data_IF_445397788399
#
_entry.id   IF_445397788399
#
_cell.length_a   1.000
_cell.length_b   1.000
_cell.length_c   1.000
_cell.angle_alpha   90.00
_cell.angle_beta   90.00
_cell.angle_gamma   90.00
#
_symmetry.space_group_name_H-M   'P 1'
#
loop_
_entity.id
_entity.type
_entity.pdbx_description
1 polymer ?
#
# COMPACT_ATOMS: atom_id res chain seq x y z
N UNK A 1 -3.22 19.28 7.60
CA UNK A 1 -2.56 17.97 6.70
C UNK A 1 -1.44 17.37 7.92
N UNK A 2 -1.98 15.85 8.06
CA UNK A 2 -0.58 15.10 8.85
C UNK A 2 0.76 14.64 8.15
N UNK A 3 1.08 14.77 7.82
CA UNK A 3 2.65 13.93 7.55
C UNK A 3 2.20 12.58 6.96
N UNK A 4 1.44 11.89 8.09
CA UNK A 4 0.94 10.66 8.26
C UNK A 4 -0.06 9.78 6.92
N UNK A 5 0.24 8.99 6.27
CA UNK A 5 -1.42 9.04 5.49
C UNK A 5 -1.16 7.44 5.43
N UNK A 6 -2.23 6.80 5.78
CA UNK A 6 -2.50 5.34 5.20
C UNK A 6 -3.41 5.05 4.23
N UNK A 7 -2.62 3.91 3.28
CA UNK A 7 -3.58 3.55 2.27
C UNK A 7 -4.13 2.28 2.68
N UNK A 8 -5.98 2.56 3.11
CA UNK A 8 -6.09 1.76 4.42
C UNK A 8 -7.56 0.89 3.10
N UNK A 9 -7.47 -0.49 3.44
CA UNK A 9 -8.48 -1.26 3.28
C UNK A 9 -9.62 -1.71 4.11
N UNK A 10 -10.46 -1.51 4.85
CA UNK A 10 -11.23 -1.69 5.53
C UNK A 10 -11.66 -3.18 5.73
N UNK A 11 -11.64 -3.79 4.92
CA UNK A 11 -12.05 -5.73 4.75
C UNK A 11 -10.80 -5.78 5.14
N UNK A 12 -9.97 -5.65 5.04
CA UNK A 12 -8.42 -6.11 5.66
C UNK A 12 -8.11 -6.37 6.60
N UNK A 13 -7.62 -7.47 7.87
CA UNK A 13 -7.31 -7.38 9.10
C UNK A 13 -6.18 -6.46 9.51
N UNK A 14 -4.91 -6.79 8.50
CA UNK A 14 -3.68 -5.93 8.39
C UNK A 14 -3.74 -4.60 8.59
N UNK A 15 -5.08 -3.99 7.42
CA UNK A 15 -5.36 -2.73 7.31
C UNK A 15 -5.34 -2.19 8.32
N UNK A 16 -6.55 -2.71 9.21
CA UNK A 16 -7.49 -2.21 10.04
C UNK A 16 -6.42 -2.05 11.48
N UNK A 17 -5.64 -3.00 11.59
CA UNK A 17 -4.11 -2.90 12.34
C UNK A 17 -3.48 -2.33 12.18
N UNK A 18 -3.04 -1.97 11.39
CA UNK A 18 -1.99 -0.27 11.32
C UNK A 18 -2.79 1.00 11.84
N UNK A 19 -4.26 0.42 10.99
CA UNK A 19 -4.68 2.08 11.67
C UNK A 19 -5.29 2.02 13.23
N UNK A 20 -5.54 1.21 13.66
CA UNK A 20 -5.59 0.87 15.23
C UNK A 20 -4.59 1.55 15.91
N UNK A 21 -3.30 0.98 15.55
CA UNK A 21 -1.91 1.92 16.24
C UNK A 21 -1.75 3.01 16.19
N UNK A 22 -2.08 4.16 14.50
CA UNK A 22 -2.21 4.96 14.47
C UNK A 22 -3.03 6.19 15.42
N UNK A 23 -4.19 5.32 15.91
CA UNK A 23 -5.26 5.80 16.48
C UNK A 23 -4.78 5.62 17.92
N UNK A 24 -4.12 4.51 18.47
CA UNK A 24 -3.54 4.28 20.00
C UNK A 24 -2.60 5.25 20.15
N UNK A 25 -1.67 5.51 19.13
CA UNK A 25 -0.42 6.20 19.30
C UNK A 25 -0.65 7.64 19.49
N UNK A 26 -2.06 8.20 19.12
CA UNK A 26 -2.91 9.36 19.04
C UNK A 26 -1.70 10.72 18.02
N UNK A 27 -1.46 9.88 17.07
CA UNK A 27 -0.79 10.71 16.03
C UNK A 27 -1.95 10.79 14.51
N UNK A 28 -1.96 12.41 14.43
CA UNK A 28 -2.79 12.80 13.37
C UNK A 28 -2.41 11.95 12.12
N UNK A 29 -3.30 11.38 11.84
CA UNK A 29 -3.21 10.91 10.50
C UNK A 29 -4.43 10.93 9.20
N UNK A 30 -4.01 11.04 8.08
CA UNK A 30 -5.20 10.62 6.70
C UNK A 30 -5.45 9.37 6.67
N UNK A 31 -6.58 8.84 6.47
CA UNK A 31 -6.69 8.17 6.12
C UNK A 31 -7.12 7.85 4.16
N UNK A 32 -6.80 7.28 3.54
CA UNK A 32 -6.93 7.17 1.85
C UNK A 32 -7.67 5.64 1.61
N UNK A 33 -9.21 5.74 1.58
CA UNK A 33 -9.80 4.56 0.70
C UNK A 33 -9.29 3.84 -0.25
N UNK A 34 -8.04 3.51 -0.75
CA UNK A 34 -7.82 3.30 -2.00
C UNK A 34 -8.94 2.58 -3.56
N UNK A 35 -9.85 1.63 -2.56
CA UNK A 35 -10.65 1.52 -3.34
C UNK A 35 -11.50 2.51 -3.89
N UNK A 36 -12.08 3.10 -2.95
CA UNK A 36 -12.93 4.23 -3.56
C UNK A 36 -12.34 5.42 -4.29
N UNK A 37 -11.00 5.35 -3.82
CA UNK A 37 -10.66 7.02 -4.04
C UNK A 37 -9.13 6.33 -4.85
N UNK A 38 -9.25 5.69 -6.03
CA UNK A 38 -8.24 4.81 -6.83
C UNK A 38 -6.90 5.56 -6.44
N UNK A 39 -5.91 5.24 -6.65
CA UNK A 39 -4.26 5.83 -6.41
C UNK A 39 -4.15 6.26 -8.37
N UNK A 40 -3.43 7.58 -8.55
CA UNK A 40 -2.98 7.63 -9.50
C UNK A 40 -1.92 7.43 -10.27
N UNK A 41 -1.15 7.27 -11.56
CA UNK A 41 -0.18 7.21 -11.52
C UNK A 41 1.42 7.46 -11.09
N UNK A 42 0.85 8.82 -10.20
CA UNK A 42 1.85 9.89 -9.99
C UNK A 42 1.89 8.96 -8.07
N UNK A 43 0.70 9.15 -7.86
CA UNK A 43 0.50 8.02 -6.14
C UNK A 43 1.47 6.88 -6.61
N UNK A 44 1.30 5.96 -7.24
CA UNK A 44 1.60 4.79 -7.45
C UNK A 44 3.58 5.02 -7.38
N UNK A 45 3.92 5.95 -8.14
CA UNK A 45 5.43 6.38 -8.39
C UNK A 45 5.98 6.54 -7.08
N UNK A 46 5.29 7.52 -6.32
CA UNK A 46 5.89 8.00 -5.04
C UNK A 46 5.52 6.78 -3.98
N UNK A 47 4.44 6.16 -3.80
CA UNK A 47 4.41 4.70 -2.97
C UNK A 47 6.19 3.94 -3.75
N UNK A 48 5.60 3.56 -4.58
CA UNK A 48 7.53 2.85 -5.07
C UNK A 48 8.90 3.58 -4.31
N UNK A 49 8.79 4.96 -4.68
CA UNK A 49 9.95 5.37 -4.31
C UNK A 49 10.27 5.19 -2.88
N UNK A 50 9.47 5.59 -2.17
CA UNK A 50 9.08 5.38 -0.92
C UNK A 50 9.50 4.31 -0.17
N UNK A 51 8.80 3.19 -0.21
CA UNK A 51 9.16 1.71 0.43
C UNK A 51 10.38 1.19 -0.26
N UNK A 52 10.88 0.28 0.97
CA UNK A 52 12.49 -0.08 0.95
C UNK A 52 12.40 -1.38 0.29
N UNK A 53 10.88 -1.80 -0.42
CA UNK A 53 10.90 -3.35 -0.88
C UNK A 53 10.97 -3.16 -2.92
N UNK A 54 11.16 -4.07 -3.26
CA UNK A 54 11.54 -4.52 -4.73
C UNK A 54 9.91 -3.92 -5.29
N UNK A 55 9.68 -3.28 -6.25
CA UNK A 55 8.19 -3.16 -6.92
C UNK A 55 7.33 -3.83 -6.83
N UNK A 56 8.22 -5.39 -6.98
CA UNK A 56 6.32 -6.42 -7.28
C UNK A 56 5.79 -6.66 -5.75
N UNK A 57 6.72 -6.20 -5.23
CA UNK A 57 6.27 -6.79 -3.42
C UNK A 57 4.76 -5.57 -3.20
N UNK A 58 4.50 -4.53 -3.97
CA UNK A 58 2.86 -4.00 -4.17
C UNK A 58 2.04 -4.49 -4.62
N UNK A 59 2.64 -5.26 -5.84
CA UNK A 59 1.38 -6.35 -6.14
C UNK A 59 0.91 -7.44 -4.91
N UNK A 60 -0.29 -8.18 -5.25
CA UNK A 60 -0.36 -9.56 -4.32
C UNK A 60 -0.58 -10.61 -5.40
N UNK A 61 0.39 -10.88 -5.63
CA UNK A 61 0.82 -12.20 -6.52
C UNK A 61 -0.43 -13.37 -6.29
N UNK A 62 -0.31 -13.38 -4.85
CA UNK A 62 -0.90 -15.10 -4.42
C UNK A 62 -1.98 -14.76 -4.81
N UNK A 63 -3.03 -13.22 -4.74
CA UNK A 63 -4.52 -13.23 -4.10
C UNK A 63 -4.90 -13.78 -5.72
N UNK A 64 -5.98 -14.43 -5.00
CA UNK A 64 -7.66 -14.88 -5.81
C UNK A 64 -7.42 -13.72 -7.02
N UNK A 65 -7.73 -12.66 -6.29
CA UNK A 65 -8.18 -11.21 -7.44
C UNK A 65 -7.15 -11.02 -8.53
N UNK A 66 -5.86 -11.35 -8.41
CA UNK A 66 -4.67 -11.44 -9.16
C UNK A 66 -4.57 -12.65 -10.24
N UNK A 67 -4.96 -13.53 -9.72
CA UNK A 67 -5.19 -14.88 -10.32
C UNK A 67 -6.15 -14.94 -11.33
N UNK A 68 -7.53 -14.30 -11.29
CA UNK A 68 -8.52 -14.69 -12.00
C UNK A 68 -7.89 -12.95 -13.29
N UNK A 69 -7.41 -12.22 -12.56
CA UNK A 69 -6.81 -11.08 -13.86
C UNK A 69 -6.08 -11.83 -15.30
N UNK A 70 -5.28 -13.05 -15.54
CA UNK A 70 -4.64 -13.92 -16.32
C UNK A 70 -3.37 -13.25 -16.40
N UNK A 71 -2.94 -12.17 -15.62
CA UNK A 71 -1.94 -11.75 -15.23
C UNK A 71 -0.09 -12.77 -15.04
N UNK A 72 0.40 -13.18 -15.34
CA UNK A 72 1.73 -13.83 -15.01
C UNK A 72 2.92 -12.88 -13.66
N UNK A 73 3.10 -13.74 -12.94
CA UNK A 73 3.36 -13.25 -11.64
C UNK A 73 5.01 -12.75 -12.95
N UNK A 74 5.54 -13.33 -13.62
CA UNK A 74 7.24 -12.53 -14.59
C UNK A 74 6.63 -11.29 -15.36
N UNK A 75 5.56 -10.74 -14.97
CA UNK A 75 4.92 -9.82 -16.15
C UNK A 75 4.97 -8.44 -15.34
N UNK A 76 4.89 -9.00 -13.67
CA UNK A 76 5.17 -7.81 -12.89
C UNK A 76 5.73 -7.47 -11.84
N UNK A 77 7.01 -7.31 -12.42
CA UNK A 77 8.46 -7.52 -11.83
C UNK A 77 8.94 -6.08 -11.91
N UNK A 78 8.76 -5.71 -13.17
CA UNK A 78 9.46 -4.30 -13.24
C UNK A 78 8.77 -3.38 -12.41
N UNK A 79 9.40 -2.00 -12.52
CA UNK A 79 8.56 -0.83 -11.72
C UNK A 79 7.36 -0.66 -12.62
N UNK A 80 7.57 0.06 -14.15
CA UNK A 80 6.61 0.12 -15.07
C UNK A 80 5.24 -0.92 -15.12
N UNK A 81 5.68 -1.87 -14.71
CA UNK A 81 4.93 -3.41 -14.85
C UNK A 81 4.16 -3.07 -13.81
N UNK A 82 4.39 -3.34 -12.49
CA UNK A 82 3.46 -2.88 -11.34
C UNK A 82 2.80 -1.40 -11.30
N UNK A 83 3.49 -0.47 -11.86
CA UNK A 83 2.64 1.05 -12.30
C UNK A 83 1.17 0.34 -12.97
N UNK A 84 1.38 -0.28 -14.26
CA UNK A 84 0.38 -0.49 -15.39
C UNK A 84 -0.44 -1.22 -14.48
N UNK A 85 -0.28 -2.08 -13.94
CA UNK A 85 -1.12 -3.11 -13.58
C UNK A 85 -2.12 -2.55 -12.04
N UNK A 86 -1.04 -1.67 -11.46
CA UNK A 86 -2.25 -0.88 -10.35
C UNK A 86 -3.37 0.31 -10.87
N UNK A 87 -2.50 0.93 -11.90
CA UNK A 87 -3.70 1.98 -12.36
C UNK A 87 -4.86 1.59 -12.55
N UNK A 88 -4.76 -0.02 -13.80
CA UNK A 88 -6.01 -0.33 -13.60
C UNK A 88 -6.94 -1.21 -12.83
N UNK A 89 -5.72 -1.82 -11.50
CA UNK A 89 -6.36 -3.11 -10.52
C UNK A 89 -5.87 -2.75 -9.61
N UNK A 90 -6.67 -1.66 -8.68
CA UNK A 90 -6.19 -1.28 -7.27
C UNK A 90 -6.06 -2.38 -6.12
N UNK A 91 -6.96 -3.03 -6.72
CA UNK A 91 -7.74 -4.07 -5.86
C UNK A 91 -6.23 -5.07 -5.31
N UNK A 92 -5.64 -4.98 -6.40
CA UNK A 92 -4.32 -6.15 -6.22
C UNK A 92 -3.34 -5.22 -5.36
N UNK A 93 -3.38 -4.18 -4.92
CA UNK A 93 -2.27 -3.40 -4.28
C UNK A 93 -2.19 -4.06 -2.81
N UNK A 94 -0.67 -4.42 -2.54
CA UNK A 94 -0.87 -4.55 -1.00
C UNK A 94 -1.11 -3.86 -0.29
N UNK A 95 -1.51 -3.95 0.82
CA UNK A 95 -2.28 -2.72 1.92
C UNK A 95 -2.13 -3.63 3.24
N UNK A 96 -2.17 -2.87 4.43
CA UNK A 96 -1.92 -1.31 3.83
C UNK A 96 -0.38 -0.63 3.96
N UNK A 97 -0.48 0.35 2.94
CA UNK A 97 0.37 1.28 2.47
C UNK A 97 0.66 2.69 3.54
N UNK A 98 1.76 2.96 4.30
CA UNK A 98 1.89 4.13 5.39
C UNK A 98 2.66 5.07 4.96
N UNK A 99 2.51 5.96 4.79
CA UNK A 99 3.45 6.84 4.28
C UNK A 99 3.68 8.25 6.04
N UNK A 100 5.07 8.13 6.40
CA UNK A 100 5.02 9.11 7.12
C UNK A 100 6.65 9.98 6.47
N UNK A 101 5.55 11.26 5.87
CA UNK A 101 6.68 12.33 5.12
C UNK A 101 7.44 11.56 4.16
N UNK A 102 8.42 11.65 3.61
CA UNK A 102 8.89 10.63 2.43
C UNK A 102 9.21 9.72 2.46
N UNK A 103 8.55 8.70 3.57
CA UNK A 103 9.19 7.32 4.06
C UNK A 103 7.67 6.60 4.21
N UNK A 104 7.85 5.26 3.28
CA UNK A 104 6.54 4.39 3.38
C UNK A 104 7.12 3.09 3.73
N UNK A 105 6.06 2.09 4.33
CA UNK A 105 6.06 0.93 4.34
C UNK A 105 4.82 0.03 4.07
N UNK A 106 5.01 -1.22 3.77
CA UNK A 106 4.02 -1.62 3.55
C UNK A 106 3.76 -2.71 5.07
N UNK A 107 2.78 -2.15 5.64
CA UNK A 107 2.48 -2.65 7.08
C UNK A 107 2.34 -4.22 7.25
N UNK A 108 2.70 -4.89 6.69
CA UNK A 108 2.54 -6.58 7.25
C UNK A 108 3.99 -7.19 7.69
N UNK A 109 3.94 -7.60 8.91
CA UNK A 109 2.58 -7.11 9.94
C UNK A 109 2.56 -6.02 10.32
N UNK A 110 1.32 -5.44 10.81
CA UNK A 110 0.90 -4.10 11.02
C UNK A 110 1.48 -3.46 11.88
N UNK A 111 2.57 -4.00 12.78
CA UNK A 111 3.19 -3.44 13.79
C UNK A 111 5.02 -2.50 12.85
N UNK A 112 4.35 -2.73 11.80
CA UNK A 112 5.93 -2.33 11.29
C UNK A 112 5.75 -1.11 10.56
N UNK A 113 4.50 -0.31 10.60
CA UNK A 113 4.31 1.13 11.01
C UNK A 113 5.22 1.63 11.78
N UNK A 114 5.14 0.73 13.06
CA UNK A 114 5.96 1.48 14.20
C UNK A 114 7.54 1.89 13.94
N UNK A 115 8.15 0.83 12.88
CA UNK A 115 9.10 1.33 12.51
C UNK A 115 9.72 2.96 11.86
N UNK A 116 8.23 3.31 11.58
CA UNK A 116 7.97 5.05 11.04
C UNK A 116 8.00 5.86 12.01
N UNK A 117 7.37 5.48 12.83
CA UNK A 117 7.26 6.26 14.12
C UNK A 117 8.21 6.95 14.78
N UNK A 118 9.22 6.16 15.23
CA UNK A 118 10.10 5.91 15.86
C UNK A 118 11.50 6.76 15.61
#
# INVERSE_FOLDING_TARGET
MSDITIFHNQSCSKSRGALQILEERGVSHDVVRYLDAPPDRATIERILDAIPNEPQALVRTDDAKFKALGIAKADVVTREQVIDVLVVHPEVMQRPVVFVGDRAVIARPSEKVLDLLN
#
